data_IF_882951998758
#
_entry.id   IF_882951998758
#
_cell.length_a   1.000
_cell.length_b   1.000
_cell.length_c   1.000
_cell.angle_alpha   90.00
_cell.angle_beta   90.00
_cell.angle_gamma   90.00
#
_symmetry.space_group_name_H-M   'P 1'
#
loop_
_entity.id
_entity.type
_entity.pdbx_description
1 polymer ?
#
# COMPACT_ATOMS: atom_id res chain seq x y z
N UNK A 1 22.30 -3.16 -49.79
CA UNK A 1 21.89 -3.95 -48.33
C UNK A 1 21.86 -3.20 -47.40
N UNK A 2 21.38 -2.18 -47.19
CA UNK A 2 21.58 -0.67 -46.41
C UNK A 2 20.13 -1.46 -45.01
N UNK A 3 18.67 -1.31 -46.64
CA UNK A 3 17.44 -1.59 -45.86
C UNK A 3 17.81 -2.95 -44.74
N UNK A 4 18.03 -3.71 -45.57
CA UNK A 4 18.07 -4.72 -44.30
C UNK A 4 19.33 -4.57 -43.34
N UNK A 5 19.91 -3.98 -43.07
CA UNK A 5 20.20 -3.46 -41.67
C UNK A 5 20.01 -2.77 -41.24
N UNK A 6 18.43 -1.78 -41.86
CA UNK A 6 17.87 -0.90 -40.68
C UNK A 6 16.71 -2.19 -40.09
N UNK A 7 16.32 -2.90 -41.00
CA UNK A 7 15.09 -3.30 -40.21
C UNK A 7 16.23 -4.79 -39.14
N UNK A 8 17.44 -5.14 -39.12
CA UNK A 8 17.86 -5.66 -37.95
C UNK A 8 18.26 -4.78 -37.48
N UNK A 9 18.45 -3.98 -36.94
CA UNK A 9 18.55 -2.44 -35.84
C UNK A 9 17.39 -2.06 -35.61
N UNK A 10 16.17 -2.22 -36.11
CA UNK A 10 14.83 -1.88 -35.49
C UNK A 10 14.39 -2.67 -34.56
N UNK A 11 14.73 -4.49 -35.04
CA UNK A 11 14.46 -5.80 -34.62
C UNK A 11 14.69 -5.44 -33.51
N UNK A 12 16.58 -5.77 -33.45
CA UNK A 12 17.23 -5.42 -32.02
C UNK A 12 16.78 -4.29 -30.95
N UNK A 13 16.59 -3.05 -31.36
CA UNK A 13 15.66 -2.01 -30.70
C UNK A 13 14.52 -2.92 -29.56
N UNK A 14 13.62 -3.40 -30.79
CA UNK A 14 12.52 -3.82 -30.25
C UNK A 14 12.85 -5.14 -28.75
N UNK A 15 13.65 -5.74 -29.73
CA UNK A 15 13.83 -6.88 -28.64
C UNK A 15 14.64 -5.77 -27.05
N UNK A 16 15.36 -5.09 -26.99
CA UNK A 16 15.73 -4.62 -25.93
C UNK A 16 14.46 -3.69 -25.02
N UNK A 17 13.66 -3.06 -26.01
CA UNK A 17 12.51 -2.60 -25.57
C UNK A 17 11.48 -3.76 -24.57
N UNK A 18 11.29 -4.83 -25.14
CA UNK A 18 10.77 -5.63 -24.63
C UNK A 18 10.96 -6.27 -23.56
N UNK A 19 12.82 -6.38 -23.45
CA UNK A 19 13.40 -6.76 -22.29
C UNK A 19 13.14 -5.94 -20.92
N UNK A 20 13.27 -5.17 -21.17
CA UNK A 20 13.05 -3.97 -20.32
C UNK A 20 11.55 -3.43 -19.58
N UNK A 21 10.34 -3.87 -20.67
CA UNK A 21 9.20 -3.85 -20.24
C UNK A 21 8.50 -5.14 -19.40
N UNK A 22 9.69 -6.27 -19.83
CA UNK A 22 9.61 -7.69 -19.03
C UNK A 22 9.84 -7.64 -17.57
N UNK A 23 11.24 -6.87 -17.44
CA UNK A 23 11.51 -6.67 -15.80
C UNK A 23 10.71 -5.61 -15.36
N UNK A 24 9.92 -5.03 -16.02
CA UNK A 24 9.26 -3.84 -15.41
C UNK A 24 8.16 -5.00 -14.79
N UNK A 25 7.04 -5.32 -15.43
CA UNK A 25 5.97 -6.46 -15.24
C UNK A 25 6.83 -7.57 -14.44
N UNK A 26 8.14 -7.91 -14.45
CA UNK A 26 7.71 -8.80 -13.14
C UNK A 26 8.28 -8.29 -12.00
N UNK A 27 8.84 -6.52 -11.74
CA UNK A 27 8.74 -5.68 -10.56
C UNK A 27 7.27 -5.56 -10.14
N UNK A 28 6.45 -5.31 -10.75
CA UNK A 28 4.93 -4.91 -10.31
C UNK A 28 4.52 -5.99 -10.26
N UNK A 29 4.51 -7.43 -10.68
CA UNK A 29 3.99 -8.31 -10.25
C UNK A 29 4.76 -8.99 -8.60
N UNK A 30 5.63 -8.75 -8.34
CA UNK A 30 6.16 -9.20 -7.01
C UNK A 30 6.07 -8.08 -6.02
N UNK A 31 5.75 -6.75 -6.82
CA UNK A 31 5.20 -5.51 -5.89
C UNK A 31 3.71 -6.27 -5.55
N UNK A 32 2.90 -6.22 -6.32
CA UNK A 32 1.96 -6.89 -6.02
C UNK A 32 1.69 -8.30 -4.75
N UNK A 33 2.51 -9.32 -5.62
CA UNK A 33 2.57 -10.14 -4.45
C UNK A 33 2.92 -10.00 -3.02
N UNK A 34 3.87 -8.77 -3.01
CA UNK A 34 3.96 -8.26 -1.41
C UNK A 34 3.16 -7.53 -1.03
N UNK A 35 1.87 -7.08 -1.99
CA UNK A 35 0.62 -6.47 -1.60
C UNK A 35 -0.51 -7.25 -1.29
N UNK A 36 -0.14 -8.64 -1.29
CA UNK A 36 -0.88 -9.70 -0.93
C UNK A 36 -0.85 -9.54 0.26
N UNK A 37 -1.08 -8.33 1.38
CA UNK A 37 -0.78 -8.08 2.68
C UNK A 37 0.01 -9.04 3.85
N UNK A 38 0.85 -9.07 3.88
CA UNK A 38 1.80 -9.92 4.89
C UNK A 38 0.92 -9.36 6.22
N UNK A 39 -0.22 -10.75 6.32
CA UNK A 39 -0.41 -10.90 7.92
C UNK A 39 0.06 -10.09 8.92
N UNK A 40 0.05 -9.04 9.15
CA UNK A 40 1.01 -8.28 10.47
C UNK A 40 0.41 -9.51 11.24
N UNK A 41 1.00 -10.30 12.08
CA UNK A 41 1.32 -11.36 13.45
C UNK A 41 0.63 -9.60 14.30
N UNK A 42 -0.49 -10.19 14.87
CA UNK A 42 -1.20 -9.00 15.52
C UNK A 42 -0.33 -9.73 17.02
N UNK A 43 0.85 -8.31 17.38
CA UNK A 43 1.86 -8.25 18.11
C UNK A 43 1.04 -7.81 19.42
N UNK A 44 0.70 -8.11 19.83
CA UNK A 44 0.05 -7.49 21.08
C UNK A 44 -0.64 -8.15 21.96
N UNK A 45 -0.71 -7.95 23.45
CA UNK A 45 -1.71 -8.49 24.67
C UNK A 45 -3.21 -8.30 24.42
N UNK A 46 -4.13 -9.62 24.33
CA UNK A 46 -5.60 -9.81 23.81
C UNK A 46 -5.77 -8.78 25.80
N UNK A 47 -6.43 -7.84 25.32
CA UNK A 47 -6.82 -7.32 26.57
C UNK A 47 -8.01 -8.10 27.03
N UNK A 48 -8.95 -7.60 28.31
CA UNK A 48 -10.23 -8.04 29.10
C UNK A 48 -10.92 -7.42 28.31
N UNK A 49 -12.07 -7.74 28.74
CA UNK A 49 -13.29 -7.75 28.15
C UNK A 49 -13.25 -5.94 28.86
N UNK A 50 -13.41 -6.00 30.49
CA UNK A 50 -13.41 -4.55 31.42
C UNK A 50 -12.35 -3.91 31.15
N UNK A 51 -10.99 -4.61 30.38
CA UNK A 51 -9.95 -3.17 30.37
C UNK A 51 -10.89 -2.29 28.72
N UNK A 52 -11.22 -3.16 28.08
CA UNK A 52 -11.67 -2.26 26.73
C UNK A 52 -12.91 -1.64 27.10
N UNK A 53 -13.59 -2.17 28.00
CA UNK A 53 -14.83 -1.15 28.42
C UNK A 53 -14.21 0.21 28.94
N UNK A 54 -13.30 0.62 30.10
CA UNK A 54 -12.81 1.58 30.66
C UNK A 54 -12.22 2.11 29.86
N UNK A 55 -11.46 1.82 28.40
CA UNK A 55 -10.97 2.43 28.00
C UNK A 55 -12.25 3.39 26.58
N UNK A 56 -13.08 2.83 26.65
CA UNK A 56 -14.19 3.29 25.20
C UNK A 56 -14.93 4.23 26.52
N UNK A 57 -15.10 4.16 27.37
CA UNK A 57 -15.65 4.73 28.44
C UNK A 57 -14.52 6.38 28.60
N UNK A 58 -13.50 6.28 28.48
CA UNK A 58 -12.37 7.44 28.58
C UNK A 58 -12.58 8.19 27.38
N UNK A 59 -12.50 6.94 26.37
CA UNK A 59 -12.95 8.14 24.70
C UNK A 59 -13.70 8.64 24.74
N UNK A 60 -14.82 8.35 25.01
CA UNK A 60 -16.23 8.89 25.00
C UNK A 60 -16.31 10.08 26.17
N UNK A 61 -15.73 10.34 27.39
CA UNK A 61 -15.42 11.71 27.98
C UNK A 61 -15.03 12.65 27.19
N UNK A 62 -13.47 12.01 26.63
CA UNK A 62 -12.61 12.80 26.20
C UNK A 62 -13.20 12.97 24.53
N UNK A 63 -13.73 12.52 24.11
CA UNK A 63 -14.74 13.03 23.21
C UNK A 63 -15.97 14.10 23.61
N UNK A 64 -16.50 14.11 24.45
CA UNK A 64 -17.62 14.92 24.96
C UNK A 64 -16.65 16.44 25.18
N UNK A 65 -15.65 16.52 25.77
CA UNK A 65 -15.32 17.62 26.17
C UNK A 65 -14.90 18.04 24.19
N UNK A 66 -14.22 17.13 23.71
CA UNK A 66 -13.87 18.08 22.18
C UNK A 66 -15.12 18.67 21.33
N UNK A 67 -16.74 17.79 21.54
CA UNK A 67 -17.99 18.40 21.17
C UNK A 67 -18.49 19.59 21.66
N UNK A 68 -18.06 19.40 23.27
CA UNK A 68 -18.77 20.62 23.72
C UNK A 68 -17.27 22.01 23.52
N UNK A 69 -16.43 22.14 23.61
CA UNK A 69 -15.47 22.80 23.34
C UNK A 69 -15.93 23.53 21.46
N UNK A 70 -15.94 22.23 20.53
CA UNK A 70 -16.31 22.83 19.23
C UNK A 70 -17.83 23.36 19.13
N UNK A 71 -18.95 22.83 20.45
CA UNK A 71 -20.09 23.55 19.81
C UNK A 71 -20.09 25.72 21.17
N UNK A 72 -18.73 26.19 21.54
CA UNK A 72 -18.77 26.34 22.63
C UNK A 72 -18.09 27.99 21.36
N UNK A 73 -17.37 26.72 20.41
CA UNK A 73 -16.63 27.71 19.55
C UNK A 73 -17.62 28.45 18.12
N UNK A 74 -19.05 27.82 18.30
CA UNK A 74 -19.99 28.40 17.07
C UNK A 74 -20.63 29.46 17.95
#
# INVERSE_FOLDING_TARGET
MTTLNKVVASLQKEYSRLESEMGRVGKALNALGRAGGKKLKKTGRTLSKEARERIAEAQRLRWAKVRKAAKLAK
#
